data_IF_724340799339
#
_entry.id   IF_724340799339
#
_cell.length_a   1.000
_cell.length_b   1.000
_cell.length_c   1.000
_cell.angle_alpha   90.00
_cell.angle_beta   90.00
_cell.angle_gamma   90.00
#
_symmetry.space_group_name_H-M   'P 1'
#
loop_
_entity.id
_entity.type
_entity.pdbx_description
1 polymer ?
#
# COMPACT_ATOMS: atom_id res chain seq x y z
N UNK A 1 1.49 -25.61 -70.80
CA UNK A 1 1.94 -25.32 -69.32
C UNK A 1 1.39 -23.88 -69.35
N UNK A 2 0.20 -23.28 -69.33
CA UNK A 2 0.26 -21.82 -68.95
C UNK A 2 1.15 -21.27 -67.96
N UNK A 3 1.48 -20.02 -68.25
CA UNK A 3 1.30 -19.21 -66.67
C UNK A 3 1.59 -17.95 -67.37
N UNK A 4 0.54 -16.93 -67.20
CA UNK A 4 0.14 -15.76 -67.75
C UNK A 4 0.62 -14.57 -66.32
N UNK A 5 1.04 -13.71 -66.69
CA UNK A 5 2.05 -12.55 -65.76
C UNK A 5 0.45 -11.57 -65.22
N UNK A 6 1.01 -10.87 -64.62
CA UNK A 6 0.71 -9.36 -64.05
C UNK A 6 -0.48 -9.38 -63.08
N UNK A 7 -0.50 -8.38 -62.30
CA UNK A 7 0.46 -7.88 -61.21
C UNK A 7 -0.36 -6.86 -60.26
N UNK A 8 0.39 -5.72 -59.94
CA UNK A 8 0.13 -4.49 -58.63
C UNK A 8 -1.59 -4.36 -57.78
N UNK A 9 -1.56 -4.18 -56.51
CA UNK A 9 -1.60 -2.96 -56.00
C UNK A 9 -2.66 -2.93 -54.89
N UNK A 10 -2.38 -3.18 -53.55
CA UNK A 10 -3.02 -2.63 -52.32
C UNK A 10 -2.44 -1.65 -51.95
N UNK A 11 -2.60 -0.77 -51.80
CA UNK A 11 -2.02 0.45 -50.77
C UNK A 11 -3.47 0.44 -49.87
N UNK A 12 -3.16 0.65 -48.55
CA UNK A 12 -4.42 0.47 -47.49
C UNK A 12 -3.50 0.05 -45.97
N UNK A 13 -3.22 1.24 -45.59
CA UNK A 13 -3.34 1.97 -43.91
C UNK A 13 -3.21 0.28 -42.98
N UNK A 14 -1.98 0.80 -42.45
CA UNK A 14 -1.79 0.72 -41.02
C UNK A 14 -3.11 1.36 -39.98
N UNK A 15 -3.57 0.67 -40.09
CA UNK A 15 -4.94 0.77 -38.98
C UNK A 15 -4.19 0.30 -37.63
N UNK A 16 -3.17 0.64 -37.54
CA UNK A 16 -2.70 0.43 -35.95
C UNK A 16 -3.77 0.91 -35.18
N UNK A 17 -4.36 0.28 -34.53
CA UNK A 17 -5.37 0.51 -33.37
C UNK A 17 -4.54 1.40 -32.47
N UNK A 18 -4.73 2.44 -32.34
CA UNK A 18 -4.30 3.19 -31.25
C UNK A 18 -4.66 2.05 -29.13
N UNK A 19 -3.62 1.12 -29.10
CA UNK A 19 -3.65 0.50 -28.18
C UNK A 19 -4.24 1.44 -27.08
N UNK A 20 -5.73 0.99 -26.56
CA UNK A 20 -6.37 1.42 -25.45
C UNK A 20 -5.42 2.09 -24.27
N UNK A 21 -5.04 3.38 -24.69
CA UNK A 21 -4.22 3.92 -23.50
C UNK A 21 -4.69 3.55 -22.03
N UNK A 22 -3.92 2.66 -21.27
CA UNK A 22 -4.24 2.22 -20.26
C UNK A 22 -4.77 3.78 -19.41
N UNK A 23 -5.61 4.09 -18.58
CA UNK A 23 -5.35 5.34 -17.66
C UNK A 23 -3.95 5.86 -17.32
N UNK A 24 -3.44 6.66 -17.89
CA UNK A 24 -2.03 6.71 -16.82
C UNK A 24 -3.00 7.27 -15.43
N UNK A 25 -1.85 6.01 -14.50
CA UNK A 25 -2.27 6.74 -13.06
C UNK A 25 -1.80 8.48 -12.73
N UNK A 26 -1.97 8.90 -13.43
CA UNK A 26 -2.00 10.41 -12.54
C UNK A 26 -3.03 10.61 -11.48
N UNK A 27 -2.49 11.01 -10.39
CA UNK A 27 -2.56 10.56 -9.37
C UNK A 27 -3.90 11.64 -8.87
N UNK A 28 -5.21 11.57 -9.30
CA UNK A 28 -6.71 11.34 -8.78
C UNK A 28 -6.49 10.94 -7.19
N UNK A 29 -6.63 12.61 -6.74
CA UNK A 29 -6.91 12.48 -5.30
C UNK A 29 -7.25 11.82 -4.85
N UNK A 30 -7.86 10.81 -4.11
CA UNK A 30 -8.73 9.39 -3.41
C UNK A 30 -9.32 10.78 -2.52
N UNK A 31 -10.67 10.81 -2.84
CA UNK A 31 -11.63 11.30 -1.82
C UNK A 31 -11.66 10.74 -0.46
N UNK A 32 -12.25 11.23 0.67
CA UNK A 32 -12.58 10.49 1.70
C UNK A 32 -13.87 9.57 1.29
N UNK A 33 -14.74 10.01 0.36
CA UNK A 33 -15.78 9.49 0.04
C UNK A 33 -15.62 7.94 -0.97
N UNK A 34 -14.12 7.91 -1.43
CA UNK A 34 -13.53 6.60 -2.19
C UNK A 34 -12.77 5.88 -0.88
N UNK A 35 -12.26 6.16 0.11
CA UNK A 35 -12.09 5.63 1.06
C UNK A 35 -13.00 5.08 1.60
N UNK A 36 -14.38 5.54 1.72
CA UNK A 36 -15.75 5.13 2.72
C UNK A 36 -16.22 4.05 1.22
N UNK A 37 -15.84 4.08 -0.16
CA UNK A 37 -16.45 2.68 -0.71
C UNK A 37 -15.47 1.59 -0.59
N UNK A 38 -14.29 2.11 -1.03
CA UNK A 38 -13.31 1.02 -0.57
C UNK A 38 -13.50 0.38 0.78
N UNK A 39 -13.83 0.47 1.80
CA UNK A 39 -14.00 0.23 2.76
C UNK A 39 -15.37 -0.91 3.11
N UNK A 40 -16.09 -0.68 1.97
CA UNK A 40 -17.33 -1.24 1.81
C UNK A 40 -17.02 -2.87 0.78
N UNK A 41 -16.19 -2.51 -0.01
CA UNK A 41 -15.56 -3.76 -0.50
C UNK A 41 -14.62 -4.70 0.70
N UNK A 42 -14.02 -4.58 1.37
CA UNK A 42 -13.30 -5.29 1.88
C UNK A 42 -13.65 -6.61 2.50
N UNK A 43 -15.09 -6.83 2.23
CA UNK A 43 -15.54 -8.28 2.22
C UNK A 43 -15.29 -9.13 0.99
N UNK A 44 -15.28 -8.13 -0.28
CA UNK A 44 -14.65 -9.09 -1.64
C UNK A 44 -13.93 -9.81 -2.02
N UNK A 45 -13.91 -10.82 -2.27
CA UNK A 45 -12.95 -12.34 -2.30
C UNK A 45 -11.94 -11.36 -3.35
N UNK A 46 -12.46 -11.02 -4.36
CA UNK A 46 -11.90 -10.18 -5.83
C UNK A 46 -10.47 -9.83 -5.85
N UNK A 47 -9.16 -10.76 -5.95
CA UNK A 47 -7.99 -9.92 -6.04
C UNK A 47 -7.90 -8.75 -6.53
N UNK A 48 -8.44 -8.55 -7.55
CA UNK A 48 -8.24 -7.19 -8.07
C UNK A 48 -8.74 -5.82 -7.18
N UNK A 49 -9.92 -6.24 -6.96
CA UNK A 49 -10.41 -5.57 -5.54
C UNK A 49 -9.82 -5.28 -4.71
N UNK A 50 -9.20 -6.42 -3.95
CA UNK A 50 -8.18 -6.43 -2.75
C UNK A 50 -6.97 -5.29 -2.81
N UNK A 51 -6.38 -5.39 -4.29
CA UNK A 51 -5.59 -5.01 -4.30
C UNK A 51 -5.72 -3.19 -4.62
N UNK A 52 -6.43 -2.73 -5.62
CA UNK A 52 -7.36 -1.75 -5.55
C UNK A 52 -7.53 -0.94 -3.79
N UNK A 53 -8.11 -2.05 -3.07
CA UNK A 53 -8.26 -1.29 -1.86
C UNK A 53 -6.92 -1.21 -1.21
N UNK A 54 -6.32 -1.85 -0.98
CA UNK A 54 -4.79 -1.35 -0.75
C UNK A 54 -3.97 -0.40 -1.05
N UNK A 55 -4.06 -0.12 -2.74
CA UNK A 55 -3.67 0.83 -2.89
C UNK A 55 -4.16 2.19 -2.21
N UNK A 56 -5.76 2.50 -2.36
CA UNK A 56 -6.53 3.44 -1.53
C UNK A 56 -6.29 3.44 -0.44
N UNK A 57 -6.08 2.90 0.58
CA UNK A 57 -5.80 2.71 1.61
C UNK A 57 -4.10 3.28 2.28
N UNK A 58 -3.34 3.10 1.38
CA UNK A 58 -2.42 3.73 1.71
C UNK A 58 -1.99 4.69 0.86
N UNK A 59 -3.06 5.18 0.12
CA UNK A 59 -2.94 6.80 -0.48
C UNK A 59 -2.77 8.28 1.06
N UNK A 60 -3.77 7.32 1.85
CA UNK A 60 -4.73 8.40 3.12
C UNK A 60 -4.04 7.58 4.15
N UNK A 61 -2.92 7.12 5.01
CA UNK A 61 -3.13 6.32 5.73
C UNK A 61 -4.07 6.41 7.06
N UNK A 62 -3.78 7.59 7.37
CA UNK A 62 -4.41 8.44 8.50
C UNK A 62 -5.89 8.02 8.41
N UNK A 63 -6.72 8.57 7.53
CA UNK A 63 -8.15 8.18 7.55
C UNK A 63 -8.04 6.54 7.54
N UNK A 64 -7.65 5.83 6.76
CA UNK A 64 -7.21 4.54 6.67
C UNK A 64 -7.86 3.94 8.31
N UNK A 65 -6.75 4.41 9.17
CA UNK A 65 -6.28 3.79 10.13
C UNK A 65 -7.75 3.87 11.14
N UNK A 66 -8.26 5.42 10.53
CA UNK A 66 -9.48 5.59 11.54
C UNK A 66 -10.88 4.91 11.21
N UNK A 67 -10.99 4.26 9.50
CA UNK A 67 -12.25 3.47 9.18
C UNK A 67 -11.69 1.94 9.11
N UNK A 68 -10.48 1.53 9.53
CA UNK A 68 -10.10 0.42 9.46
C UNK A 68 -10.20 -0.41 11.63
N UNK A 69 -10.57 0.66 11.74
CA UNK A 69 -10.48 0.73 13.43
C UNK A 69 -12.20 0.53 13.35
N UNK A 70 -12.89 1.01 13.07
CA UNK A 70 -14.45 0.51 13.07
C UNK A 70 -14.84 -0.67 12.34
N UNK A 71 -14.26 -1.21 11.31
CA UNK A 71 -14.22 -2.53 10.68
C UNK A 71 -13.64 -3.81 11.39
N UNK A 72 -12.65 -3.30 12.62
CA UNK A 72 -11.96 -4.66 13.11
C UNK A 72 -13.00 -5.33 13.93
N UNK A 73 -14.62 -4.86 14.38
CA UNK A 73 -15.49 -5.91 15.37
C UNK A 73 -16.41 -6.33 14.05
N UNK A 74 -16.47 -6.27 12.66
CA UNK A 74 -17.08 -6.16 11.90
C UNK A 74 -18.17 -7.92 12.16
N UNK A 75 -19.15 -8.13 12.06
CA UNK A 75 -20.08 -9.46 12.16
C UNK A 75 -19.11 -10.50 11.04
N UNK A 76 -18.82 -10.13 9.56
CA UNK A 76 -18.07 -10.85 8.80
C UNK A 76 -16.65 -11.89 9.18
N UNK A 77 -16.13 -12.55 9.46
CA UNK A 77 -15.06 -13.30 9.36
C UNK A 77 -14.30 -12.80 8.64
N UNK A 78 -14.39 -12.44 7.32
CA UNK A 78 -13.37 -12.07 6.22
C UNK A 78 -13.49 -11.02 6.29
N UNK A 79 -14.13 -9.86 6.27
CA UNK A 79 -13.97 -8.68 6.79
C UNK A 79 -12.93 -7.83 7.81
N UNK A 80 -13.04 -8.72 8.66
CA UNK A 80 -12.08 -9.08 10.42
C UNK A 80 -10.91 -9.43 9.70
N UNK A 81 -10.40 -10.64 9.12
CA UNK A 81 -9.09 -10.92 8.82
C UNK A 81 -8.43 -10.11 7.27
N UNK A 82 -9.16 -9.38 6.81
CA UNK A 82 -8.98 -8.69 5.59
C UNK A 82 -8.29 -7.29 6.20
N UNK A 83 -9.21 -6.22 7.30
CA UNK A 83 -8.96 -5.80 8.15
C UNK A 83 -7.81 -5.73 8.84
N UNK A 84 -7.30 -6.47 9.63
CA UNK A 84 -6.35 -6.58 10.12
C UNK A 84 -5.03 -7.37 9.34
N UNK A 85 -4.99 -7.83 8.48
CA UNK A 85 -3.79 -7.66 7.15
C UNK A 85 -3.40 -6.36 6.86
N UNK A 86 -4.48 -5.76 6.68
CA UNK A 86 -4.33 -4.24 6.03
C UNK A 86 -3.98 -3.22 6.70
N UNK A 87 -4.61 -3.26 8.39
CA UNK A 87 -3.55 -2.68 9.37
C UNK A 87 -2.04 -2.86 10.05
N UNK A 88 -1.50 -4.26 9.69
CA UNK A 88 -0.42 -4.96 10.17
C UNK A 88 0.23 -4.31 9.05
N UNK A 89 -0.25 -3.76 7.70
CA UNK A 89 0.64 -3.55 6.01
C UNK A 89 1.16 -2.04 6.08
N UNK A 90 -0.32 -1.23 7.43
CA UNK A 90 0.03 0.11 7.23
C UNK A 90 0.88 0.51 8.22
N UNK A 91 0.87 -0.28 9.39
CA UNK A 91 2.06 -0.12 10.44
C UNK A 91 3.40 -0.19 10.22
N UNK A 92 3.48 -1.51 9.06
CA UNK A 92 5.09 -2.12 8.64
C UNK A 92 5.30 -0.91 7.94
N UNK A 93 4.46 0.03 7.38
CA UNK A 93 4.94 1.47 6.43
C UNK A 93 5.04 2.34 6.94
N UNK A 94 4.70 2.73 7.85
CA UNK A 94 4.78 3.59 9.22
C UNK A 94 6.04 3.52 9.25
N UNK A 95 6.43 2.50 9.86
CA UNK A 95 7.50 1.81 10.60
C UNK A 95 8.95 1.51 9.66
N UNK A 96 8.62 1.59 8.65
CA UNK A 96 9.35 1.85 7.44
C UNK A 96 10.02 3.38 7.31
N UNK A 97 8.85 4.28 7.41
CA UNK A 97 9.00 5.63 6.66
C UNK A 97 9.51 6.54 7.88
N UNK A 98 9.55 6.08 9.48
CA UNK A 98 9.98 6.71 10.64
C UNK A 98 11.30 6.24 10.45
N UNK A 99 12.20 5.29 10.22
CA UNK A 99 13.29 4.36 10.35
C UNK A 99 13.62 5.29 9.14
N UNK A 100 13.18 5.46 7.62
CA UNK A 100 14.10 6.16 6.61
C UNK A 100 14.19 7.47 7.18
N UNK A 101 13.12 8.25 8.09
CA UNK A 101 13.49 9.34 8.43
C UNK A 101 14.74 9.93 9.59
N UNK A 102 14.40 8.96 10.26
CA UNK A 102 15.24 8.70 10.90
C UNK A 102 16.97 8.87 10.81
N UNK A 103 17.13 7.73 9.48
CA UNK A 103 18.72 7.33 8.90
C UNK A 103 18.78 9.08 8.19
N UNK A 104 17.99 9.60 7.93
CA UNK A 104 18.23 10.74 7.10
C UNK A 104 18.78 12.10 7.82
N UNK A 105 18.81 11.81 9.22
CA UNK A 105 19.52 12.80 9.89
C UNK A 105 21.01 12.74 10.43
N UNK A 106 21.33 13.63 10.08
CA UNK A 106 23.14 13.99 10.54
C UNK A 106 23.50 13.44 11.81
N UNK A 107 22.79 13.37 12.71
CA UNK A 107 23.31 12.76 13.95
C UNK A 107 21.96 11.72 14.12
N UNK A 108 22.73 10.58 14.19
CA UNK A 108 21.44 9.28 14.56
C UNK A 108 22.41 8.81 15.65
N UNK A 109 20.81 9.07 17.25
CA UNK A 109 21.07 8.47 18.28
C UNK A 109 20.78 6.55 17.87
N UNK A 110 21.90 6.14 18.37
CA UNK A 110 21.97 4.57 18.26
C UNK A 110 20.71 4.12 18.46
N UNK A 111 20.60 4.48 20.29
CA UNK A 111 19.49 3.69 21.19
C UNK A 111 18.13 3.82 20.04
N UNK A 112 18.09 5.20 19.57
CA UNK A 112 16.78 4.93 18.85
C UNK A 112 16.40 4.07 17.80
N UNK A 113 17.86 4.18 17.29
CA UNK A 113 18.19 3.57 15.29
C UNK A 113 17.40 2.26 15.88
N UNK A 114 18.16 1.18 17.27
CA UNK A 114 18.23 0.07 17.41
C UNK A 114 16.61 -0.24 17.56
N UNK A 115 15.76 0.70 18.46
CA UNK A 115 14.26 0.62 18.85
C UNK A 115 13.62 0.48 17.41
N UNK A 116 13.75 1.35 16.62
CA UNK A 116 12.90 1.43 15.67
C UNK A 116 13.13 0.31 14.29
N UNK A 117 14.46 -0.33 14.36
CA UNK A 117 14.92 -1.65 13.76
C UNK A 117 14.06 -3.00 14.43
N UNK A 118 14.31 -2.42 15.71
CA UNK A 118 13.14 -3.52 16.60
C UNK A 118 11.64 -3.74 16.17
N UNK A 119 10.97 -2.18 16.28
CA UNK A 119 9.77 -2.31 15.77
C UNK A 119 9.41 -2.49 14.28
N UNK A 120 10.58 -2.85 13.26
CA UNK A 120 10.46 -2.90 11.92
C UNK A 120 10.28 -4.77 12.14
N UNK A 121 10.88 -5.69 12.69
CA UNK A 121 10.64 -7.08 13.43
C UNK A 121 9.66 -7.32 13.83
N UNK A 122 8.75 -6.07 14.89
CA UNK A 122 7.60 -6.12 15.84
C UNK A 122 7.03 -5.09 15.72
N UNK A 123 6.63 -4.55 14.93
CA UNK A 123 5.55 -3.49 14.91
C UNK A 123 5.14 -3.21 16.34
N UNK A 124 4.31 -4.00 16.89
CA UNK A 124 3.98 -4.06 18.53
C UNK A 124 4.50 -3.62 19.64
N UNK A 125 6.18 -3.91 19.45
CA UNK A 125 7.35 -3.36 20.38
C UNK A 125 7.19 -1.80 20.77
N UNK A 126 7.12 -2.20 22.65
CA UNK A 126 6.92 -0.61 22.91
C UNK A 126 8.66 -0.05 23.64
N UNK A 127 9.01 0.63 23.21
CA UNK A 127 9.75 1.43 23.67
C UNK A 127 10.22 1.69 25.46
N UNK A 128 9.16 1.69 25.94
CA UNK A 128 9.08 2.54 27.84
C UNK A 128 9.66 1.58 28.14
N UNK A 129 9.51 0.39 28.32
CA UNK A 129 9.78 -0.64 29.08
C UNK A 129 11.55 -0.40 29.30
N UNK A 130 12.24 -0.16 28.19
CA UNK A 130 13.46 -0.76 27.78
C UNK A 130 14.22 0.71 27.99
N UNK A 131 13.83 1.85 27.88
CA UNK A 131 14.17 2.95 28.20
C UNK A 131 14.35 3.67 30.07
N UNK A 132 13.58 2.61 30.93
CA UNK A 132 13.39 2.55 31.92
C UNK A 132 14.83 1.80 32.72
N UNK A 133 15.47 0.57 31.89
CA UNK A 133 16.42 -0.52 32.41
C UNK A 133 17.72 0.32 32.56
N UNK A 134 18.16 1.00 31.63
CA UNK A 134 19.69 1.53 31.93
C UNK A 134 19.71 2.46 32.57
N UNK A 135 18.92 3.76 32.89
CA UNK A 135 18.68 4.75 33.81
C UNK A 135 18.51 3.91 35.56
N UNK A 136 18.48 2.71 35.74
CA UNK A 136 18.77 2.21 37.09
C UNK A 136 20.18 1.50 36.90
N UNK A 137 21.20 1.84 36.12
CA UNK A 137 22.38 1.17 36.18
C UNK A 137 23.59 2.03 36.59
N UNK A 138 22.85 3.60 35.99
CA UNK A 138 23.72 4.46 36.42
C UNK A 138 23.39 5.11 37.71
N UNK A 139 23.45 4.60 38.53
CA UNK A 139 23.60 5.07 40.05
C UNK A 139 24.62 4.05 41.05
#
# INVERSE_FOLDING_TARGET
MAATPQSSGSRGDERVRPTQTAPRPGGAVLTARDLRSAAKLLGEDSPAVRRAVRTAFRAQPRLAKHLLAKRAHDEDPRVRAHVRSLQVALEREEVVRRLMRFLAKPKVDLERGLFLLGRFDDPRTDARPYKRAPDGFAR
#
